data_IF_750625376604
#
_entry.id   IF_750625376604
#
_cell.length_a   1.000
_cell.length_b   1.000
_cell.length_c   1.000
_cell.angle_alpha   90.00
_cell.angle_beta   90.00
_cell.angle_gamma   90.00
#
_symmetry.space_group_name_H-M   'P 1'
#
loop_
_entity.id
_entity.type
_entity.pdbx_description
1 polymer ?
#
# COMPACT_ATOMS: atom_id res chain seq x y z
N UNK A 1 -3.71 -17.57 5.65
CA UNK A 1 -4.92 -16.72 6.57
C UNK A 1 -4.60 -14.99 6.24
N UNK A 2 -5.65 -14.49 6.87
CA UNK A 2 -5.61 -13.25 6.43
C UNK A 2 -5.43 -12.31 7.70
N UNK A 3 -4.94 -11.25 7.80
CA UNK A 3 -3.95 -10.35 8.58
C UNK A 3 -4.78 -9.06 8.30
N UNK A 4 -4.77 -8.24 9.40
CA UNK A 4 -5.24 -6.68 9.20
C UNK A 4 -4.36 -5.85 9.52
N UNK A 5 -3.61 -4.99 8.86
CA UNK A 5 -3.07 -3.83 9.50
C UNK A 5 -3.47 -2.39 9.43
N UNK A 6 -3.68 -1.99 10.63
CA UNK A 6 -4.34 -0.89 10.74
C UNK A 6 -3.32 0.49 10.79
N UNK A 7 -3.73 1.55 10.13
CA UNK A 7 -2.71 2.37 9.84
C UNK A 7 -3.09 3.40 10.89
N UNK A 8 -3.83 3.42 11.63
CA UNK A 8 -4.06 4.34 12.38
C UNK A 8 -2.81 3.98 13.98
N UNK A 9 -2.76 2.99 13.80
CA UNK A 9 -1.93 2.46 15.26
C UNK A 9 -0.84 3.07 15.77
N UNK A 10 -0.48 3.60 14.48
CA UNK A 10 0.89 4.66 14.92
C UNK A 10 0.76 6.42 14.50
N UNK A 11 -0.50 6.72 14.31
CA UNK A 11 -0.82 7.89 14.55
C UNK A 11 -2.08 8.42 14.57
N UNK A 12 -2.70 8.21 15.51
CA UNK A 12 -3.73 8.11 15.93
C UNK A 12 -4.55 9.67 16.16
N UNK A 13 -4.05 10.47 16.11
CA UNK A 13 -3.97 12.07 16.23
C UNK A 13 -3.86 12.71 14.50
N UNK A 14 -3.06 12.16 13.49
CA UNK A 14 -2.73 12.37 12.32
C UNK A 14 -4.03 12.39 11.33
N UNK A 15 -4.71 13.16 10.57
CA UNK A 15 -5.40 13.18 9.71
C UNK A 15 -5.18 12.83 8.65
N UNK A 16 -4.37 13.06 7.89
CA UNK A 16 -3.22 12.69 6.57
C UNK A 16 -2.29 11.98 6.88
N UNK A 17 -2.35 11.01 6.22
CA UNK A 17 -1.02 9.89 6.02
C UNK A 17 -0.16 10.25 5.07
N UNK A 18 1.00 11.61 5.32
CA UNK A 18 1.64 12.33 4.20
C UNK A 18 2.64 11.89 3.80
N UNK A 19 4.10 11.57 4.65
CA UNK A 19 5.55 11.12 4.68
C UNK A 19 5.38 10.14 4.24
N UNK A 20 6.50 9.77 3.45
CA UNK A 20 7.16 8.68 2.36
C UNK A 20 7.33 8.05 3.96
N UNK A 21 8.40 8.11 4.50
CA UNK A 21 9.20 7.78 5.62
C UNK A 21 7.74 7.00 6.77
N UNK A 22 7.13 8.05 7.08
CA UNK A 22 6.11 6.81 8.00
C UNK A 22 5.62 5.36 7.17
N UNK A 23 5.57 5.86 5.71
CA UNK A 23 4.64 4.35 5.54
C UNK A 23 5.69 3.20 5.54
N UNK A 24 7.00 3.25 5.56
CA UNK A 24 8.15 2.42 5.48
C UNK A 24 7.94 1.48 6.48
N UNK A 25 7.93 1.78 7.79
CA UNK A 25 6.94 0.72 8.98
C UNK A 25 5.95 -0.18 8.55
N UNK A 26 4.96 0.22 8.25
CA UNK A 26 3.96 -0.27 7.57
C UNK A 26 4.03 -1.44 6.35
N UNK A 27 5.10 -0.84 5.57
CA UNK A 27 5.19 -1.67 4.61
C UNK A 27 6.02 -2.94 4.67
N UNK A 28 6.89 -2.81 5.15
CA UNK A 28 7.56 -3.61 6.13
C UNK A 28 7.15 -4.70 6.79
N UNK A 29 5.87 -4.06 7.61
CA UNK A 29 5.06 -5.23 8.11
C UNK A 29 4.35 -6.16 7.00
N UNK A 30 3.52 -5.28 6.44
CA UNK A 30 2.92 -6.15 4.91
C UNK A 30 4.07 -6.97 4.20
N UNK A 31 4.87 -6.79 3.98
CA UNK A 31 5.91 -7.42 3.42
C UNK A 31 6.24 -8.99 4.75
N UNK A 32 6.08 -8.53 5.77
CA UNK A 32 6.37 -9.81 6.65
C UNK A 32 5.52 -10.74 6.79
N UNK A 33 4.08 -10.10 6.42
CA UNK A 33 2.59 -11.07 6.41
C UNK A 33 2.56 -12.09 5.47
N UNK A 34 3.12 -11.29 4.06
CA UNK A 34 3.08 -11.66 2.84
C UNK A 34 4.22 -12.85 2.50
N UNK A 35 5.48 -12.81 3.10
CA UNK A 35 6.43 -14.03 3.39
C UNK A 35 5.84 -14.83 4.26
N UNK A 36 5.12 -14.61 5.14
CA UNK A 36 4.12 -15.82 5.70
C UNK A 36 2.97 -16.37 5.23
N UNK A 37 2.95 -16.07 3.72
CA UNK A 37 1.64 -17.28 3.16
C UNK A 37 0.27 -16.03 3.81
N UNK A 38 0.32 -14.99 4.36
CA UNK A 38 -0.87 -13.98 4.50
C UNK A 38 -1.64 -13.49 3.56
N UNK A 39 -2.71 -13.05 3.10
CA UNK A 39 -3.36 -12.03 2.88
C UNK A 39 -3.20 -11.05 3.88
N UNK A 40 -3.33 -9.39 3.51
CA UNK A 40 -3.38 -8.73 4.08
C UNK A 40 -4.40 -7.67 3.67
N UNK A 41 -5.57 -7.03 4.87
CA UNK A 41 -5.90 -6.17 4.96
C UNK A 41 -5.55 -4.98 5.53
N UNK A 42 -5.62 -3.86 4.31
CA UNK A 42 -4.70 -2.28 4.84
C UNK A 42 -6.04 -1.84 5.30
N UNK A 43 -5.93 -1.41 6.70
CA UNK A 43 -7.31 -0.36 7.37
C UNK A 43 -6.49 1.35 7.38
N UNK A 44 -7.48 1.53 6.24
CA UNK A 44 -6.91 3.31 6.33
C UNK A 44 -7.67 4.04 7.61
N UNK A 45 -8.13 3.51 8.59
CA UNK A 45 -9.46 3.73 9.55
C UNK A 45 -9.84 5.53 9.06
N UNK A 46 -10.32 5.42 7.37
CA UNK A 46 -10.89 6.71 7.39
C UNK A 46 -9.64 8.15 7.02
N UNK A 47 -8.60 7.85 7.22
CA UNK A 47 -8.02 9.01 7.59
C UNK A 47 -6.97 9.23 5.67
N UNK A 48 -7.16 10.18 5.45
CA UNK A 48 -6.39 10.81 4.01
C UNK A 48 -4.85 10.29 3.52
N UNK A 49 -4.48 10.04 2.53
CA UNK A 49 -3.38 9.54 2.26
C UNK A 49 -2.58 10.07 0.66
N UNK A 50 -1.35 10.88 1.13
CA UNK A 50 -1.14 11.70 -0.05
C UNK A 50 -0.38 10.07 -1.04
N UNK A 51 -0.30 10.95 -2.41
CA UNK A 51 0.53 10.14 -3.14
C UNK A 51 2.01 9.24 -2.80
N UNK A 52 2.92 10.00 -2.04
CA UNK A 52 4.45 9.77 -1.70
C UNK A 52 3.84 8.71 -0.33
N UNK A 53 2.72 8.90 0.29
CA UNK A 53 2.69 7.40 1.25
C UNK A 53 1.99 6.63 0.69
N UNK A 54 1.27 6.08 -0.09
CA UNK A 54 0.66 5.23 -0.85
C UNK A 54 1.78 4.45 -1.92
N UNK A 55 2.16 5.57 -2.70
CA UNK A 55 3.93 4.82 -3.39
C UNK A 55 4.76 4.17 -2.75
N UNK A 56 5.39 4.79 -1.54
CA UNK A 56 5.72 3.73 -0.15
C UNK A 56 5.18 2.69 0.04
N UNK A 57 3.74 2.80 0.51
CA UNK A 57 3.47 1.67 0.90
C UNK A 57 2.55 0.02 0.07
N UNK A 58 2.11 0.90 -1.18
CA UNK A 58 1.95 -0.06 -2.44
C UNK A 58 2.62 -0.61 -3.23
N UNK A 59 3.05 1.14 -3.92
CA UNK A 59 3.41 1.00 -4.87
C UNK A 59 5.24 0.17 -4.79
N UNK A 60 5.79 0.65 -3.79
CA UNK A 60 7.09 -0.35 -3.80
C UNK A 60 6.80 -1.69 -3.47
N UNK A 61 5.85 -1.85 -3.19
CA UNK A 61 5.41 -4.07 -3.51
C UNK A 61 5.30 -3.79 -4.69
N UNK A 62 4.27 -4.03 -5.33
CA UNK A 62 4.55 -3.47 -6.92
C UNK A 62 5.89 -3.63 -7.67
N UNK A 63 6.34 -2.67 -6.87
CA UNK A 63 7.95 -2.49 -7.86
C UNK A 63 8.64 -4.26 -7.54
N UNK A 64 8.68 -4.42 -6.38
CA UNK A 64 9.63 -5.35 -5.19
C UNK A 64 9.05 -7.01 -5.81
N UNK A 65 7.86 -6.91 -5.51
CA UNK A 65 7.09 -8.30 -5.93
C UNK A 65 6.24 -8.65 -7.46
N UNK A 66 6.17 -7.58 -7.89
CA UNK A 66 5.26 -7.33 -9.26
C UNK A 66 3.85 -7.14 -9.05
N UNK A 67 2.98 -7.20 -10.21
CA UNK A 67 1.78 -6.39 -9.74
C UNK A 67 0.75 -7.62 -9.02
N UNK A 68 1.49 -9.18 -9.26
CA UNK A 68 0.34 -9.49 -8.42
C UNK A 68 0.22 -10.02 -7.17
N UNK A 69 1.05 -9.00 -6.65
CA UNK A 69 0.94 -9.06 -4.96
C UNK A 69 -0.46 -8.37 -4.73
N UNK A 70 -1.00 -7.53 -5.90
CA UNK A 70 -2.44 -6.75 -5.93
C UNK A 70 -3.31 -7.61 -4.93
N UNK A 71 -3.37 -8.97 -5.77
CA UNK A 71 -4.07 -10.16 -5.56
C UNK A 71 -4.56 -10.65 -3.63
N UNK A 72 -3.41 -9.76 -3.77
CA UNK A 72 -3.00 -10.53 -1.69
C UNK A 72 -3.35 -9.39 -0.88
N UNK A 73 -3.98 -8.01 -1.45
CA UNK A 73 -4.03 -6.90 -0.31
C UNK A 73 -5.54 -6.79 -0.89
N UNK A 74 -6.11 -6.02 0.48
CA UNK A 74 -7.28 -5.77 0.36
C UNK A 74 -7.44 -4.29 1.23
N UNK A 75 -8.23 -3.04 1.22
CA UNK A 75 -8.12 -2.20 1.52
C UNK A 75 -9.66 -1.82 2.00
N UNK A 76 -9.58 -1.26 3.24
CA UNK A 76 -10.71 -1.08 4.17
C UNK A 76 -10.86 0.14 5.03
N UNK A 77 -11.89 0.70 5.20
CA UNK A 77 -12.15 2.23 5.34
C UNK A 77 -11.13 3.39 4.84
N UNK A 78 -11.59 2.90 3.21
CA UNK A 78 -10.23 3.92 2.20
C UNK A 78 -11.59 4.84 2.05
N UNK A 79 -10.90 6.60 2.11
CA UNK A 79 -11.77 7.45 1.13
C UNK A 79 -11.91 7.42 -0.14
N UNK A 80 -12.47 7.72 -1.06
CA UNK A 80 -12.76 7.49 -2.22
C UNK A 80 -11.11 8.16 -3.24
N UNK A 81 -10.77 9.16 -2.41
CA UNK A 81 -9.68 10.13 -3.13
C UNK A 81 -9.03 8.95 -3.09
N UNK A 82 -8.32 8.64 -1.80
CA UNK A 82 -7.65 7.82 -1.19
C UNK A 82 -7.52 6.04 -2.41
N UNK A 83 -8.92 6.18 -2.81
CA UNK A 83 -8.84 4.69 -3.42
C UNK A 83 -8.67 5.02 -4.95
N UNK A 84 -8.70 6.04 -5.01
CA UNK A 84 -8.32 7.03 -6.89
C UNK A 84 -6.59 6.64 -6.84
N UNK A 85 -6.14 7.56 -5.51
CA UNK A 85 -4.53 7.09 -5.44
C UNK A 85 -3.98 6.07 -5.81
N UNK A 86 -4.26 5.03 -5.02
CA UNK A 86 -3.91 3.63 -4.88
C UNK A 86 -4.19 2.90 -6.30
N UNK A 87 -5.42 3.11 -6.90
CA UNK A 87 -5.37 3.06 -8.19
C UNK A 87 -4.46 3.28 -9.39
N UNK A 88 -4.47 4.34 -9.27
CA UNK A 88 -3.27 5.02 -9.83
C UNK A 88 -1.44 4.78 -9.51
N UNK A 89 -1.51 4.58 -8.47
CA UNK A 89 -0.02 4.14 -8.09
C UNK A 89 0.35 2.91 -8.46
N UNK A 90 -0.73 1.89 -8.15
CA UNK A 90 -0.60 0.94 -8.64
C UNK A 90 -0.63 0.16 -9.90
N UNK A 91 -1.27 1.07 -10.76
CA UNK A 91 -1.39 1.22 -12.57
C UNK A 91 0.71 1.67 -12.95
N UNK A 92 0.77 2.88 -12.36
CA UNK A 92 1.98 4.06 -13.08
C UNK A 92 3.06 2.16 -12.67
N UNK A 93 3.18 2.04 -11.19
CA UNK A 93 4.11 0.92 -10.70
C UNK A 93 4.52 -0.17 -12.21
N UNK A 94 3.33 -0.97 -12.17
CA UNK A 94 2.87 -1.96 -12.81
C UNK A 94 3.45 -1.71 -14.17
N UNK A 95 3.35 -0.46 -14.95
CA UNK A 95 3.47 0.39 -16.13
C UNK A 95 5.27 0.09 -16.38
N UNK A 96 5.82 0.51 -15.17
CA UNK A 96 7.20 0.75 -15.46
C UNK A 96 7.86 -0.51 -15.33
N UNK A 97 7.24 -1.36 -15.05
CA UNK A 97 7.99 -3.12 -14.88
C UNK A 97 7.61 -3.69 -16.25
N UNK A 98 6.44 -3.51 -16.97
CA UNK A 98 6.28 -3.88 -17.85
C UNK A 98 7.03 -2.98 -19.10
N UNK A 99 7.46 -1.27 -19.30
CA UNK A 99 8.28 -1.19 -19.69
C UNK A 99 9.87 -1.30 -19.45
N UNK A 100 10.25 -2.09 -18.30
CA UNK A 100 11.91 -2.47 -17.90
C UNK A 100 11.91 -3.49 -18.66
N UNK A 101 10.40 -4.82 -18.57
CA UNK A 101 10.18 -5.80 -19.21
C UNK A 101 10.61 -6.07 -20.38
N UNK A 102 10.59 -4.66 -21.25
CA UNK A 102 10.63 -4.53 -22.87
C UNK A 102 11.72 -4.10 -23.69
N UNK A 103 12.44 -3.51 -22.35
CA UNK A 103 13.92 -2.87 -22.40
C UNK A 103 15.10 -4.09 -23.33
#
# INVERSE_FOLDING_TARGET
>A
MQTQISLASRSETVRTLGMRASAAPYRKEIEKQLDSGNTVVIDFSGKEATQSFVDELVGALVLKRGPSVVSKLSFKNCPDDVKSIIKFVINDRATQLSQRAIA
#
